data_IF_685308608778
#
_entry.id   IF_685308608778
#
_cell.length_a   1.000
_cell.length_b   1.000
_cell.length_c   1.000
_cell.angle_alpha   90.00
_cell.angle_beta   90.00
_cell.angle_gamma   90.00
#
_symmetry.space_group_name_H-M   'P 1'
#
loop_
_entity.id
_entity.type
_entity.pdbx_description
1 polymer ?
#
# COMPACT_ATOMS: atom_id res chain seq x y z
N UNK A 1 -19.83 -14.70 6.33
CA UNK A 1 -18.16 -15.22 6.80
C UNK A 1 -17.80 -13.87 7.12
N UNK A 2 -17.39 -13.58 8.14
CA UNK A 2 -16.90 -11.93 7.91
C UNK A 2 -15.56 -11.99 9.45
N UNK A 3 -14.44 -11.49 8.69
CA UNK A 3 -13.40 -11.74 9.68
C UNK A 3 -13.52 -10.99 11.21
N UNK A 4 -13.02 -11.20 11.75
CA UNK A 4 -13.14 -10.68 13.18
C UNK A 4 -12.26 -9.21 12.91
N UNK A 5 -13.04 -7.76 14.31
CA UNK A 5 -12.25 -7.24 14.43
C UNK A 5 -10.64 -7.26 14.38
N UNK A 6 -10.33 -8.53 15.56
CA UNK A 6 -8.84 -9.02 15.78
C UNK A 6 -8.27 -9.51 14.50
N UNK A 7 -8.79 -10.36 13.70
CA UNK A 7 -8.32 -10.33 12.58
C UNK A 7 -7.84 -9.57 11.60
N UNK A 8 -8.64 -8.23 11.12
CA UNK A 8 -8.27 -7.14 10.49
C UNK A 8 -7.26 -6.13 10.95
N UNK A 9 -7.42 -6.21 12.77
CA UNK A 9 -5.98 -5.28 13.29
C UNK A 9 -5.08 -6.62 12.99
N UNK A 10 -4.66 -7.66 13.35
CA UNK A 10 -3.82 -8.36 13.06
C UNK A 10 -3.12 -8.34 11.38
N UNK A 11 -4.01 -8.43 10.63
CA UNK A 11 -3.47 -8.56 9.25
C UNK A 11 -2.84 -6.77 9.01
N UNK A 12 -3.63 -6.06 9.58
CA UNK A 12 -3.10 -4.26 9.02
C UNK A 12 -1.99 -4.44 9.96
N UNK A 13 -1.49 -4.39 11.64
CA UNK A 13 -0.04 -4.59 12.47
C UNK A 13 1.11 -5.09 11.14
N UNK A 14 0.83 -6.41 10.69
CA UNK A 14 1.70 -7.20 9.82
C UNK A 14 2.36 -6.29 8.62
N UNK A 15 0.73 -5.73 7.81
CA UNK A 15 1.69 -5.22 6.61
C UNK A 15 2.28 -3.64 7.06
N UNK A 16 1.56 -2.73 7.94
CA UNK A 16 2.54 -1.48 8.77
C UNK A 16 4.16 -2.09 9.15
N UNK A 17 4.21 -2.98 9.84
CA UNK A 17 5.43 -3.36 10.31
C UNK A 17 6.07 -3.95 8.85
N UNK A 18 5.76 -4.16 7.89
CA UNK A 18 6.54 -4.24 6.43
C UNK A 18 6.47 -3.09 5.68
N UNK A 19 5.68 -1.99 6.27
CA UNK A 19 5.78 -0.68 5.56
C UNK A 19 6.79 0.27 6.22
N UNK A 20 6.94 0.05 7.64
CA UNK A 20 7.40 1.11 8.44
C UNK A 20 8.28 0.66 9.76
N UNK A 21 8.22 -0.52 9.82
CA UNK A 21 8.53 -1.26 11.47
C UNK A 21 8.01 -1.38 12.52
N UNK A 22 6.25 -0.34 12.67
CA UNK A 22 5.58 -0.07 13.07
C UNK A 22 4.67 -1.01 13.23
N UNK A 23 3.74 -1.37 14.14
CA UNK A 23 2.63 -2.24 14.40
C UNK A 23 0.99 -1.12 14.04
N UNK A 24 1.93 0.03 14.26
CA UNK A 24 0.28 0.77 14.26
C UNK A 24 0.87 2.08 13.49
N UNK A 25 2.38 2.00 12.53
CA UNK A 25 2.74 3.29 11.80
C UNK A 25 2.65 4.26 12.76
N UNK A 26 2.78 5.85 12.54
CA UNK A 26 2.97 7.04 12.74
C UNK A 26 1.76 8.11 12.07
N UNK A 27 0.74 8.13 12.99
CA UNK A 27 -0.24 9.20 12.89
C UNK A 27 0.21 10.82 12.77
N UNK A 28 0.94 11.25 13.15
CA UNK A 28 1.46 12.29 12.95
C UNK A 28 2.84 12.44 11.48
N UNK A 29 2.95 11.65 10.61
CA UNK A 29 3.73 11.51 9.58
C UNK A 29 3.33 12.31 8.81
N UNK A 30 4.05 13.32 8.32
CA UNK A 30 3.17 14.64 7.35
C UNK A 30 4.73 15.05 6.41
N UNK A 31 4.76 14.61 5.24
CA UNK A 31 6.13 14.92 4.69
C UNK A 31 5.51 15.27 2.94
N UNK A 32 6.16 15.87 2.18
CA UNK A 32 6.49 16.13 0.83
C UNK A 32 7.30 15.54 0.23
N UNK A 33 6.64 14.46 -1.07
CA UNK A 33 7.99 13.85 -1.46
C UNK A 33 8.09 14.79 -2.85
N UNK A 34 9.14 14.50 -3.89
CA UNK A 34 8.94 15.23 -5.09
C UNK A 34 8.74 14.01 -6.36
N UNK A 35 7.91 13.63 -5.79
CA UNK A 35 6.83 12.60 -6.95
C UNK A 35 5.45 13.37 -7.37
N UNK A 36 5.32 14.48 -6.84
CA UNK A 36 3.67 15.66 -7.45
C UNK A 36 2.96 14.88 -6.82
N UNK A 37 3.19 14.32 -5.51
CA UNK A 37 1.53 13.55 -4.69
C UNK A 37 1.24 14.91 -3.37
N UNK A 38 1.83 16.00 -3.35
CA UNK A 38 2.16 17.06 -2.31
C UNK A 38 1.96 16.03 -1.03
N UNK A 39 1.34 16.80 -0.25
CA UNK A 39 1.60 16.13 1.34
C UNK A 39 1.02 15.14 1.34
N UNK A 40 1.77 14.20 1.85
CA UNK A 40 1.39 13.00 2.39
C UNK A 40 1.54 12.81 3.92
N UNK A 41 0.42 11.96 4.15
CA UNK A 41 0.30 12.27 5.55
C UNK A 41 -0.32 11.02 6.41
N UNK A 42 0.54 10.60 7.54
CA UNK A 42 -0.41 9.86 8.59
C UNK A 42 0.18 7.96 8.50
N UNK A 43 -0.77 7.15 8.71
CA UNK A 43 -0.75 6.04 9.28
C UNK A 43 -0.28 5.35 7.68
N UNK A 44 -1.01 5.72 6.79
CA UNK A 44 -0.83 5.17 5.39
C UNK A 44 -0.48 6.13 4.69
N UNK A 45 -0.02 7.20 4.80
CA UNK A 45 0.53 8.19 3.68
C UNK A 45 -0.48 8.72 2.46
N UNK A 46 -1.58 9.42 3.52
CA UNK A 46 -2.78 9.89 2.48
C UNK A 46 -2.18 11.41 1.85
N UNK A 47 -2.30 11.35 0.68
CA UNK A 47 -1.65 11.82 -0.44
C UNK A 47 -2.89 13.12 -0.71
N UNK A 48 -2.36 14.45 -0.94
CA UNK A 48 -3.05 15.65 -1.73
C UNK A 48 -3.52 14.95 -2.77
N UNK A 49 -2.99 14.77 -3.82
CA UNK A 49 -3.21 14.35 -5.35
C UNK A 49 -4.01 13.38 -5.27
N UNK A 50 -4.30 12.10 -4.46
CA UNK A 50 -5.11 11.23 -4.72
C UNK A 50 -6.47 11.73 -3.85
N UNK A 51 -6.59 12.90 -3.22
CA UNK A 51 -8.18 12.86 -2.62
C UNK A 51 -7.89 12.12 -1.24
N UNK A 52 -7.48 11.15 -0.99
CA UNK A 52 -7.18 10.33 0.37
C UNK A 52 -6.68 11.43 1.68
N UNK A 53 -6.08 12.49 1.85
CA UNK A 53 -6.01 13.55 2.60
C UNK A 53 -7.48 14.51 2.70
N UNK A 54 -7.90 14.60 2.06
CA UNK A 54 -8.99 15.26 1.92
C UNK A 54 -10.39 14.77 2.67
N UNK A 55 -10.57 13.29 2.14
CA UNK A 55 -11.29 11.72 3.04
C UNK A 55 -10.98 12.28 4.39
N UNK A 56 -9.52 11.55 4.65
CA UNK A 56 -8.91 12.38 6.08
C UNK A 56 -9.48 13.41 7.32
N UNK A 57 -9.17 14.52 6.80
CA UNK A 57 -9.79 15.61 7.38
C UNK A 57 -11.29 15.91 7.34
N UNK A 58 -11.99 16.04 6.15
CA UNK A 58 -13.32 15.50 6.18
C UNK A 58 -14.15 14.43 7.66
N UNK A 59 -13.06 13.55 7.34
CA UNK A 59 -14.03 12.88 8.55
C UNK A 59 -13.17 12.88 9.84
N UNK A 60 -12.26 13.27 9.65
CA UNK A 60 -11.72 14.19 11.19
C UNK A 60 -13.16 15.26 11.82
N UNK A 61 -13.25 16.25 10.99
CA UNK A 61 -13.98 17.34 11.52
C UNK A 61 -15.36 16.97 11.16
N UNK A 62 -15.88 15.66 10.70
CA UNK A 62 -17.18 15.03 10.96
C UNK A 62 -17.19 14.33 12.23
N UNK A 63 -16.16 13.59 13.10
CA UNK A 63 -16.03 12.83 14.13
C UNK A 63 -15.85 13.89 15.57
N UNK A 64 -16.10 15.53 15.01
CA UNK A 64 -15.86 16.59 15.93
C UNK A 64 -14.86 16.73 16.08
N UNK A 65 -14.12 16.61 15.56
CA UNK A 65 -12.29 17.43 15.43
C UNK A 65 -12.03 18.57 16.05
N UNK A 66 -11.75 18.94 17.38
CA UNK A 66 -11.28 20.32 17.31
C UNK A 66 -10.20 20.87 17.08
N UNK A 67 -8.67 20.09 17.56
CA UNK A 67 -7.31 20.31 17.79
C UNK A 67 -6.96 21.00 15.99
N UNK A 68 -6.51 21.85 15.76
CA UNK A 68 -6.71 22.36 14.60
C UNK A 68 -7.58 23.05 13.36
N UNK A 69 -9.11 22.71 13.76
CA UNK A 69 -10.18 22.44 13.40
C UNK A 69 -10.29 23.66 12.14
N UNK A 70 -9.50 24.84 12.91
CA UNK A 70 -9.90 26.14 11.85
C UNK A 70 -9.27 26.06 10.67
N UNK A 71 -7.87 25.91 10.78
CA UNK A 71 -6.88 25.51 9.76
C UNK A 71 -7.03 24.46 8.99
N UNK A 72 -8.06 23.06 9.21
CA UNK A 72 -8.25 21.89 8.54
C UNK A 72 -9.86 22.42 7.64
N UNK A 73 -10.60 23.07 8.38
CA UNK A 73 -11.81 23.80 7.71
C UNK A 73 -11.38 24.74 6.59
N UNK A 74 -10.33 25.26 6.51
CA UNK A 74 -10.36 26.71 5.61
C UNK A 74 -9.35 25.73 4.38
N UNK A 75 -8.69 25.01 4.73
CA UNK A 75 -7.84 24.14 4.08
C UNK A 75 -8.80 23.05 2.69
N UNK A 76 -10.01 22.80 3.31
CA UNK A 76 -10.73 21.79 2.29
C UNK A 76 -11.09 22.11 1.33
N UNK A 77 -11.22 23.39 0.53
CA UNK A 77 -11.02 23.99 -0.68
C UNK A 77 -10.10 23.76 -1.56
N UNK A 78 -8.78 23.74 -0.82
CA UNK A 78 -7.46 23.75 -1.65
C UNK A 78 -6.97 22.25 -1.49
N UNK A 79 -7.63 21.44 -0.76
CA UNK A 79 -7.51 20.34 -0.50
C UNK A 79 -8.23 19.11 -1.87
N UNK A 80 -9.44 19.80 -1.74
CA UNK A 80 -10.10 19.04 -2.88
C UNK A 80 -9.25 19.61 -4.07
N UNK A 81 -8.98 21.04 -4.79
CA UNK A 81 -8.49 20.88 -6.22
C UNK A 81 -7.07 20.27 -5.64
N UNK A 82 -6.98 19.21 -6.83
CA UNK A 82 -5.78 18.40 -7.37
C UNK A 82 -5.06 19.09 -8.45
N UNK A 83 -5.08 20.39 -8.55
CA UNK A 83 -4.37 20.83 -9.99
C UNK A 83 -2.82 20.84 -9.07
N UNK A 84 -2.33 20.73 -10.15
CA UNK A 84 -0.03 21.14 -9.82
C UNK A 84 -0.17 22.66 -9.39
N UNK A 85 -1.27 23.48 -9.43
CA UNK A 85 -0.52 24.98 -8.40
C UNK A 85 -1.12 24.83 -7.19
N UNK A 86 -2.39 24.06 -6.96
CA UNK A 86 -2.97 23.58 -5.73
C UNK A 86 -2.54 23.36 -4.74
N UNK A 87 -1.91 21.62 -5.51
CA UNK A 87 -0.74 20.84 -4.85
C UNK A 87 0.54 21.41 -4.17
N UNK A 88 1.08 21.90 -5.24
CA UNK A 88 2.27 22.94 -4.93
C UNK A 88 2.17 23.92 -3.73
N UNK A 89 0.96 24.75 -3.86
CA UNK A 89 1.06 25.95 -2.69
C UNK A 89 0.69 25.35 -1.09
N UNK A 90 -0.66 24.27 -1.42
CA UNK A 90 -1.07 23.36 -0.34
C UNK A 90 0.20 22.67 0.37
N UNK A 91 1.10 22.22 -0.20
CA UNK A 91 2.44 21.80 -0.14
C UNK A 91 3.32 22.66 1.03
N UNK A 92 3.31 23.72 0.20
CA UNK A 92 4.17 24.52 0.51
C UNK A 92 3.71 25.34 2.68
N UNK A 93 2.23 24.62 2.48
CA UNK A 93 1.29 25.42 4.25
C UNK A 93 1.98 24.98 4.57
N UNK A 94 3.08 25.46 5.87
CA UNK A 94 3.09 25.16 7.21
C UNK A 94 2.24 25.41 8.15
N UNK A 95 1.24 25.93 8.09
CA UNK A 95 0.48 26.14 9.01
C UNK A 95 -0.87 24.79 9.08
N UNK A 96 -1.00 24.50 7.55
CA UNK A 96 -1.82 23.23 7.45
C UNK A 96 -0.89 22.28 7.99
N UNK A 97 0.40 21.86 7.63
CA UNK A 97 1.43 20.91 7.98
C UNK A 97 0.96 20.69 9.63
N UNK A 98 0.90 21.69 10.74
CA UNK A 98 1.55 21.90 11.92
C UNK A 98 0.39 21.34 12.44
N UNK A 99 -1.42 22.27 11.68
CA UNK A 99 -2.49 21.66 12.07
C UNK A 99 -2.80 20.14 12.67
N UNK A 100 -2.51 19.57 10.82
CA UNK A 100 -2.31 18.07 10.85
C UNK A 100 -1.64 17.21 11.65
N UNK A 101 -0.55 17.59 12.26
CA UNK A 101 0.51 17.00 13.29
C UNK A 101 -0.02 17.19 14.31
N UNK A 102 -0.60 17.98 15.22
CA UNK A 102 -1.46 18.71 15.92
C UNK A 102 -2.51 17.78 16.32
N UNK A 103 -3.42 17.71 15.61
CA UNK A 103 -4.49 16.73 15.09
C UNK A 103 -4.06 15.42 15.29
N UNK A 104 -3.02 15.09 15.11
CA UNK A 104 -3.15 13.32 14.85
C UNK A 104 -2.96 12.10 16.18
N UNK A 105 -2.51 13.29 17.52
CA UNK A 105 -2.57 12.94 18.31
C UNK A 105 -3.75 12.34 18.75
N UNK A 106 -4.77 13.67 18.47
CA UNK A 106 -6.17 13.30 18.82
C UNK A 106 -7.04 11.70 18.58
N UNK A 107 -8.04 11.30 19.58
CA UNK A 107 -8.94 9.83 18.95
C UNK A 107 -9.65 10.36 18.14
N UNK A 108 -10.16 11.45 17.79
CA UNK A 108 -10.66 11.78 16.30
C UNK A 108 -10.40 11.23 14.86
N UNK A 109 -8.75 11.90 15.15
CA UNK A 109 -8.38 12.14 13.76
C UNK A 109 -7.51 10.43 13.49
N UNK A 110 -7.19 9.81 14.91
CA UNK A 110 -6.34 8.37 14.95
C UNK A 110 -7.63 7.80 13.77
N UNK A 111 -9.03 7.60 14.68
CA UNK A 111 -10.03 7.04 14.43
C UNK A 111 -10.94 7.27 13.12
N UNK A 112 -10.50 9.10 12.31
CA UNK A 112 -10.13 8.92 10.67
C UNK A 112 -9.71 8.74 9.74
N UNK A 113 -8.01 8.51 10.26
CA UNK A 113 -7.23 7.82 9.89
C UNK A 113 -7.36 6.51 9.40
N UNK A 114 -7.75 5.44 10.46
CA UNK A 114 -7.99 4.15 10.21
C UNK A 114 -9.07 3.86 9.29
N UNK A 115 -10.55 4.70 9.75
CA UNK A 115 -11.65 4.65 9.00
C UNK A 115 -11.02 4.72 7.30
N UNK A 116 -10.04 5.67 7.42
CA UNK A 116 -10.01 5.47 5.91
C UNK A 116 -8.87 4.84 4.73
N UNK A 117 -8.03 4.30 5.49
CA UNK A 117 -7.25 2.81 5.35
C UNK A 117 -8.13 1.79 5.05
N UNK A 118 -8.86 1.78 6.31
CA UNK A 118 -9.91 0.62 6.15
C UNK A 118 -10.75 1.17 4.66
N UNK A 119 -11.10 1.88 5.05
CA UNK A 119 -12.15 2.03 3.33
C UNK A 119 -11.31 1.85 2.38
N UNK A 120 -10.13 2.41 2.33
CA UNK A 120 -9.07 2.88 0.93
C UNK A 120 -8.52 1.13 0.59
N UNK A 121 -7.96 0.05 1.37
CA UNK A 121 -7.11 -0.68 1.43
C UNK A 121 -7.62 -2.21 1.87
N UNK A 122 -7.98 -2.09 3.10
CA UNK A 122 -8.75 -3.26 4.20
C UNK A 122 -10.33 -3.67 3.05
N UNK A 123 -10.94 -3.14 3.13
CA UNK A 123 -12.27 -3.61 2.32
C UNK A 123 -12.17 -3.44 0.82
N UNK A 124 -10.84 -3.26 -0.07
CA UNK A 124 -10.95 -3.98 -0.75
C UNK A 124 -10.28 -5.42 -1.01
N UNK A 125 -9.52 -5.85 -0.07
CA UNK A 125 -8.72 -7.50 0.73
C UNK A 125 -9.58 -7.98 1.36
N UNK A 126 -10.36 -7.39 1.99
CA UNK A 126 -12.17 -7.86 2.23
C UNK A 126 -12.90 -8.76 1.22
N UNK A 127 -13.01 -8.08 0.54
CA UNK A 127 -13.97 -8.04 -0.83
C UNK A 127 -13.21 -8.96 -2.15
N UNK A 128 -11.89 -9.17 -2.17
CA UNK A 128 -11.07 -9.98 -2.64
C UNK A 128 -11.09 -11.36 -1.47
N UNK A 129 -10.96 -11.50 -0.62
CA UNK A 129 -11.03 -12.99 0.13
C UNK A 129 -12.45 -13.29 0.08
N UNK A 130 -13.92 -12.61 0.43
CA UNK A 130 -15.24 -13.38 0.36
C UNK A 130 -15.07 -13.24 -1.35
N UNK A 131 -14.99 -12.80 -2.31
CA UNK A 131 -14.59 -13.48 -3.44
C UNK A 131 -14.19 -15.03 -3.68
N UNK A 132 -12.99 -14.90 -3.05
CA UNK A 132 -12.33 -16.35 -3.19
C UNK A 132 -13.10 -17.27 -2.39
N UNK A 133 -13.78 -17.21 -1.21
CA UNK A 133 -14.25 -17.99 -0.47
C UNK A 133 -13.15 -18.05 0.84
N UNK A 134 -12.57 -16.98 1.13
CA UNK A 134 -11.51 -17.12 2.13
C UNK A 134 -11.86 -16.64 3.73
N UNK A 135 -11.11 -17.59 4.45
CA UNK A 135 -11.51 -17.19 5.85
C UNK A 135 -11.02 -17.17 6.75
N UNK A 136 -10.04 -17.17 6.49
CA UNK A 136 -8.31 -17.72 7.82
C UNK A 136 -8.03 -15.85 7.44
N UNK A 137 -7.51 -16.03 8.94
CA UNK A 137 -6.95 -14.88 9.28
C UNK A 137 -5.30 -14.57 8.45
N UNK A 138 -4.72 -15.60 8.65
CA UNK A 138 -3.64 -15.69 7.34
C UNK A 138 -3.88 -15.26 6.27
N UNK A 139 -4.74 -15.69 5.87
CA UNK A 139 -5.07 -15.16 4.28
C UNK A 139 -5.70 -14.03 4.01
N UNK A 140 -6.41 -13.56 5.17
CA UNK A 140 -6.75 -11.51 4.69
C UNK A 140 -5.42 -11.20 4.89
N UNK A 141 -4.43 -11.52 5.77
CA UNK A 141 -3.11 -10.58 5.68
C UNK A 141 -1.96 -10.78 4.34
N UNK A 142 -2.46 -11.80 3.54
CA UNK A 142 -1.61 -12.14 2.74
C UNK A 142 -2.11 -11.48 1.54
N UNK A 143 -3.86 -11.49 0.93
CA UNK A 143 -4.06 -10.64 0.67
C UNK A 143 -4.34 -8.95 0.76
N UNK A 144 -4.17 -8.78 2.06
CA UNK A 144 -4.15 -7.34 2.40
C UNK A 144 -2.98 -6.47 1.56
N UNK A 145 -1.67 -7.45 2.01
CA UNK A 145 -0.30 -6.81 2.04
C UNK A 145 -0.08 -6.78 0.39
N UNK A 146 -0.42 -8.38 -0.43
CA UNK A 146 -1.01 -7.52 -1.96
C UNK A 146 -1.80 -6.47 -2.86
N UNK A 147 -2.68 -6.48 -1.87
CA UNK A 147 -3.60 -5.20 -2.69
C UNK A 147 -3.07 -4.20 -2.33
N UNK A 148 -2.22 -3.94 -1.17
CA UNK A 148 -1.57 -2.76 -0.93
C UNK A 148 -0.47 -2.36 -1.64
N UNK A 149 0.23 -3.69 -2.34
CA UNK A 149 1.54 -4.21 -2.98
C UNK A 149 1.05 -3.49 -4.79
N UNK A 150 -0.33 -3.64 -5.08
CA UNK A 150 -0.99 -4.07 -6.25
C UNK A 150 -0.37 -5.22 -7.06
N UNK A 151 -0.20 -5.91 -6.43
CA UNK A 151 0.11 -7.33 -6.68
C UNK A 151 -1.26 -8.59 -7.09
N UNK A 152 -1.92 -8.23 -6.65
CA UNK A 152 -2.93 -9.33 -6.09
C UNK A 152 -3.45 -9.98 -7.13
N UNK A 153 -4.02 -9.68 -7.88
CA UNK A 153 -5.07 -9.81 -9.67
C UNK A 153 -3.72 -10.32 -10.37
N UNK A 154 -2.73 -9.81 -10.05
CA UNK A 154 -1.48 -10.37 -11.27
C UNK A 154 -0.75 -11.59 -10.38
N UNK A 155 -0.60 -11.89 -9.38
CA UNK A 155 -0.53 -12.94 -8.85
C UNK A 155 -1.23 -14.24 -8.96
N UNK A 156 -2.28 -13.74 -8.94
CA UNK A 156 -3.62 -14.68 -8.66
C UNK A 156 -4.10 -15.39 -9.41
N UNK A 157 -3.70 -14.54 -11.00
CA UNK A 157 -4.26 -15.57 -12.32
C UNK A 157 -3.42 -16.88 -12.25
N UNK A 158 -2.21 -16.82 -11.83
CA UNK A 158 -1.19 -17.65 -11.92
C UNK A 158 -1.19 -19.09 -11.05
N UNK A 159 -2.51 -18.76 -10.16
CA UNK A 159 -2.45 -19.90 -9.22
C UNK A 159 -3.15 -21.22 -9.64
N UNK A 160 -2.39 -22.22 -9.40
CA UNK A 160 -3.36 -23.48 -10.46
C UNK A 160 -4.03 -24.41 -9.62
N UNK A 161 -4.27 -24.52 -8.13
CA UNK A 161 -4.82 -24.70 -7.23
C UNK A 161 -6.15 -24.01 -7.36
N UNK A 162 -7.77 -24.39 -7.39
CA UNK A 162 -8.62 -24.38 -6.95
C UNK A 162 -8.73 -23.13 -5.51
N UNK A 163 -9.73 -22.16 -5.83
CA UNK A 163 -9.74 -21.35 -4.70
C UNK A 163 -10.56 -22.70 -3.35
N UNK A 164 -11.49 -23.02 -3.73
CA UNK A 164 -11.65 -24.03 -3.01
C UNK A 164 -11.28 -24.82 -1.82
N UNK A 165 -9.83 -25.26 -2.11
CA UNK A 165 -8.77 -25.28 -1.19
C UNK A 165 -7.74 -24.08 -0.95
N UNK A 166 -8.43 -22.90 0.13
CA UNK A 166 -8.40 -22.06 0.70
C UNK A 166 -6.90 -21.94 1.00
N UNK A 167 -6.38 -23.39 1.91
CA UNK A 167 -5.17 -23.15 2.18
C UNK A 167 -3.71 -23.49 1.03
N UNK A 168 -4.05 -24.58 0.35
CA UNK A 168 -3.13 -24.48 -0.79
C UNK A 168 -3.33 -23.71 -2.05
N UNK A 169 -4.55 -22.75 -2.15
CA UNK A 169 -4.27 -21.85 -2.64
C UNK A 169 -3.50 -20.41 -2.52
N UNK A 170 -3.59 -20.35 -1.19
CA UNK A 170 -2.62 -19.03 -0.42
C UNK A 170 -1.42 -19.63 -0.61
N UNK A 171 -1.26 -21.16 -0.52
CA UNK A 171 -0.15 -21.39 -0.54
C UNK A 171 1.00 -21.16 -1.63
N UNK A 172 0.43 -21.82 -2.90
CA UNK A 172 0.67 -21.54 -3.76
C UNK A 172 0.85 -20.14 -4.63
N UNK A 173 -0.22 -19.22 -3.93
CA UNK A 173 -0.15 -18.04 -4.42
C UNK A 173 1.37 -17.17 -3.79
N UNK A 174 1.47 -17.05 -2.61
CA UNK A 174 2.47 -17.15 -1.71
C UNK A 174 3.89 -17.17 -2.10
N UNK A 175 3.91 -18.50 -2.95
CA UNK A 175 5.36 -18.99 -3.67
C UNK A 175 5.02 -18.19 -4.98
N UNK A 176 4.14 -18.00 -5.64
CA UNK A 176 4.18 -17.25 -7.03
C UNK A 176 4.63 -16.04 -6.67
N UNK A 177 3.81 -15.21 -5.81
CA UNK A 177 4.54 -13.85 -5.40
C UNK A 177 5.95 -14.20 -5.22
N UNK A 178 6.44 -14.55 -4.31
CA UNK A 178 8.14 -15.00 -3.78
C UNK A 178 8.90 -14.83 -4.79
N UNK A 179 8.34 -15.74 -5.90
CA UNK A 179 9.39 -15.75 -7.02
C UNK A 179 9.12 -14.52 -7.99
N UNK A 180 7.80 -14.44 -8.20
CA UNK A 180 8.09 -13.06 -9.15
C UNK A 180 8.52 -11.43 -8.15
N UNK A 181 8.63 -11.43 -7.26
CA UNK A 181 9.47 -10.53 -6.00
C UNK A 181 10.92 -10.60 -6.11
N UNK A 182 11.75 -11.98 -6.34
CA UNK A 182 12.49 -12.26 -6.78
C UNK A 182 13.33 -11.86 -8.08
N UNK A 183 12.24 -12.24 -9.01
CA UNK A 183 12.71 -12.10 -10.77
C UNK A 183 13.07 -10.29 -10.59
N UNK A 184 12.53 -9.51 -10.34
CA UNK A 184 12.85 -8.08 -9.98
C UNK A 184 13.79 -7.51 -9.42
N UNK A 185 15.17 -7.04 -9.62
CA UNK A 185 16.15 -6.74 -8.40
C UNK A 185 15.71 -5.71 -7.47
N UNK A 186 14.82 -5.04 -8.10
CA UNK A 186 14.36 -3.81 -7.38
C UNK A 186 13.19 -3.91 -6.20
N UNK A 187 12.89 -5.27 -6.36
CA UNK A 187 11.71 -5.62 -5.28
C UNK A 187 12.48 -6.98 -4.86
N UNK A 188 13.28 -7.62 -5.26
CA UNK A 188 13.80 -8.78 -4.42
C UNK A 188 14.51 -8.24 -2.83
N UNK A 189 14.72 -7.78 -2.39
CA UNK A 189 14.46 -7.12 -1.38
C UNK A 189 13.59 -6.97 -0.25
N UNK A 190 12.07 -7.24 -0.76
CA UNK A 190 10.86 -6.89 0.24
C UNK A 190 10.14 -8.49 -0.48
N UNK A 191 11.25 -9.27 -0.53
CA UNK A 191 10.78 -11.02 -0.69
C UNK A 191 10.80 -11.55 1.11
N UNK A 192 10.99 -10.54 2.43
CA UNK A 192 11.25 -10.79 3.45
C UNK A 192 9.32 -10.53 4.42
N UNK A 193 8.43 -10.39 3.46
CA UNK A 193 7.05 -10.20 3.33
C UNK A 193 6.39 -11.29 3.11
N UNK A 194 6.92 -11.89 2.01
CA UNK A 194 6.24 -13.31 1.39
C UNK A 194 7.05 -14.70 2.13
N UNK A 195 8.45 -14.63 2.61
CA UNK A 195 8.92 -15.46 3.54
C UNK A 195 8.32 -15.34 5.15
N UNK A 196 8.01 -14.41 5.54
CA UNK A 196 7.01 -14.09 6.52
C UNK A 196 6.03 -15.32 6.21
N UNK A 197 4.82 -14.89 5.58
CA UNK A 197 4.34 -15.77 5.27
C UNK A 197 4.16 -17.36 5.46
N UNK A 198 4.96 -17.40 4.00
CA UNK A 198 5.37 -18.72 4.12
C UNK A 198 5.94 -19.43 5.11
N UNK A 199 6.28 -18.83 6.15
CA UNK A 199 7.10 -19.30 7.76
C UNK A 199 6.16 -19.80 8.68
N UNK A 200 4.65 -18.81 8.72
CA UNK A 200 3.78 -18.87 9.08
C UNK A 200 2.94 -20.23 9.16
N UNK A 201 2.79 -20.36 7.43
CA UNK A 201 2.25 -21.34 6.35
C UNK A 201 2.82 -22.66 7.06
N UNK A 202 4.34 -22.88 7.11
CA UNK A 202 5.16 -23.82 7.24
C UNK A 202 4.67 -24.38 8.85
N UNK A 203 4.61 -24.01 9.99
CA UNK A 203 4.06 -23.60 11.12
C UNK A 203 2.68 -23.97 11.11
N UNK A 204 1.60 -23.84 10.18
CA UNK A 204 0.34 -24.28 10.02
C UNK A 204 -0.28 -22.75 11.02
N UNK A 205 0.29 -21.98 11.66
CA UNK A 205 -0.27 -20.39 11.98
C UNK A 205 -1.38 -20.19 11.52
N UNK A 206 -2.37 -20.71 10.55
CA UNK A 206 -3.22 -20.29 9.95
C UNK A 206 -4.37 -19.15 10.45
N UNK A 207 -4.28 -19.23 11.81
CA UNK A 207 -4.87 -17.98 12.57
C UNK A 207 -4.11 -16.69 13.01
N UNK A 208 -3.08 -17.07 12.71
CA UNK A 208 -2.17 -15.47 12.95
C UNK A 208 -2.02 -15.68 14.40
N UNK A 209 -2.38 -16.88 15.39
CA UNK A 209 -1.76 -16.64 16.48
C UNK A 209 -0.64 -16.31 17.83
N UNK A 210 -1.27 -15.04 18.42
CA UNK A 210 0.05 -14.64 18.99
C UNK A 210 1.22 -15.24 19.73
N UNK A 211 2.23 -15.31 20.32
CA UNK A 211 2.72 -14.11 19.42
C UNK A 211 3.13 -13.91 18.15
N UNK A 212 3.44 -12.96 17.52
CA UNK A 212 4.08 -13.10 15.95
C UNK A 212 5.63 -12.35 16.55
N UNK A 213 6.85 -12.60 15.64
CA UNK A 213 7.87 -11.99 15.03
C UNK A 213 7.73 -11.92 13.62
N UNK A 214 7.23 -10.47 13.51
CA UNK A 214 7.06 -10.05 11.99
C UNK A 214 8.39 -9.23 11.92
N UNK A 215 9.31 -9.61 11.15
CA UNK A 215 10.56 -8.48 10.29
C UNK A 215 11.25 -7.61 11.65
N UNK A 216 11.04 -8.45 13.22
CA UNK A 216 12.13 -7.92 13.96
C UNK A 216 11.42 -7.69 15.06
N UNK A 217 9.60 -7.07 15.19
CA UNK A 217 8.84 -6.81 15.75
C UNK A 217 8.21 -7.80 16.33
N UNK A 218 7.69 -7.92 17.44
CA UNK A 218 7.41 -8.77 18.53
C UNK A 218 5.76 -8.20 18.15
N UNK A 219 4.46 -9.12 17.60
CA UNK A 219 3.48 -8.56 17.96
C UNK A 219 2.70 -9.00 19.16
N UNK A 220 2.30 -9.15 20.30
CA UNK A 220 2.01 -9.56 21.63
C UNK A 220 -0.09 -9.22 21.53
N UNK A 221 -0.80 -10.71 22.54
CA UNK A 221 -1.73 -9.59 22.84
C UNK A 221 -2.44 -8.62 23.54
N UNK A 222 -1.19 -8.03 24.04
CA UNK A 222 -1.77 -6.74 24.74
C UNK A 222 -1.36 -5.44 23.63
N UNK A 223 -0.78 -6.16 22.58
CA UNK A 223 -1.00 -4.98 21.28
C UNK A 223 -2.63 -4.95 20.68
N UNK A 224 -3.44 -5.76 20.83
CA UNK A 224 -5.04 -6.17 20.30
C UNK A 224 -6.08 -6.16 21.52
N UNK A 225 -6.29 -5.30 22.02
CA UNK A 225 -7.04 -4.87 22.66
C UNK A 225 -8.56 -5.89 22.59
N UNK A 226 -9.07 -6.83 23.81
CA UNK A 226 -10.09 -7.90 23.63
C UNK A 226 -11.37 -7.00 22.89
N UNK A 227 -12.36 -7.95 22.23
CA UNK A 227 -13.58 -6.96 22.27
C UNK A 227 -14.18 -7.40 23.52
N UNK A 228 -14.24 -6.37 24.46
CA UNK A 228 -15.23 -5.93 25.49
C UNK A 228 -16.16 -6.33 25.34
N UNK A 229 -17.31 -7.46 25.56
CA UNK A 229 -18.35 -7.70 25.63
C UNK A 229 -19.39 -6.40 25.06
N UNK A 230 -19.68 -6.26 24.14
CA UNK A 230 -20.68 -4.53 23.94
C UNK A 230 -21.87 -4.75 25.28
N UNK A 231 -22.17 -4.05 25.96
CA UNK A 231 -23.61 -3.39 26.25
C UNK A 231 -24.53 -3.29 25.77
N UNK A 232 -25.35 -4.39 25.87
CA UNK A 232 -26.77 -3.86 25.30
C UNK A 232 -27.30 -2.70 24.83
N UNK A 233 -27.77 -2.70 23.14
CA UNK A 233 -28.22 -1.42 22.44
C UNK A 233 -29.92 -1.76 22.44
N UNK A 234 -30.58 -1.07 22.46
CA UNK A 234 -31.89 -1.01 22.31
C UNK A 234 -32.12 -0.75 21.03
N UNK A 235 -33.46 -1.63 20.30
CA UNK A 235 -34.42 -1.10 19.72
C UNK A 235 -34.68 -0.38 18.19
N UNK A 236 -34.36 -0.91 17.32
CA UNK A 236 -35.41 -0.99 16.04
C UNK A 236 -36.10 0.16 15.32
N UNK A 237 -35.87 1.48 15.60
CA UNK A 237 -36.19 2.13 15.06
C UNK A 237 -34.86 2.67 14.44
N UNK A 238 -33.68 3.03 14.54
CA UNK A 238 -32.19 3.14 13.86
C UNK A 238 -32.23 2.61 12.86
N UNK A 239 -32.91 1.99 12.64
CA UNK A 239 -32.35 0.66 11.46
C UNK A 239 -32.84 0.89 9.61
N UNK A 240 -34.21 1.84 10.34
CA UNK A 240 -34.60 2.44 9.06
C UNK A 240 -34.06 3.25 8.30
N UNK A 241 -33.79 4.57 9.16
CA UNK A 241 -32.87 6.01 8.34
C UNK A 241 -32.10 5.31 8.20
N UNK A 242 -31.14 4.05 8.87
CA UNK A 242 -29.54 3.66 8.10
C UNK A 242 -29.96 2.81 6.80
N UNK A 243 -30.98 2.51 6.64
CA UNK A 243 -30.83 1.72 5.51
C UNK A 243 -30.92 2.75 4.28
N UNK A 244 -31.79 3.81 4.33
CA UNK A 244 -32.12 4.74 2.98
C UNK A 244 -31.07 5.95 2.99
N UNK A 245 -30.08 6.02 3.97
CA UNK A 245 -28.84 6.39 3.87
C UNK A 245 -27.48 5.40 2.98
N UNK A 246 -27.67 4.43 3.12
CA UNK A 246 -27.56 3.28 2.68
C UNK A 246 -27.25 2.98 1.23
N UNK A 247 -28.32 2.66 0.54
CA UNK A 247 -28.89 3.08 -0.83
C UNK A 247 -28.38 4.33 -2.23
N UNK A 248 -28.64 5.51 -0.91
CA UNK A 248 -27.76 6.51 -1.55
C UNK A 248 -26.25 6.57 -1.77
N UNK A 249 -25.64 6.05 -0.36
CA UNK A 249 -24.60 5.92 -0.62
C UNK A 249 -24.09 4.89 -1.40
N UNK A 250 -23.89 3.34 -1.98
CA UNK A 250 -24.45 2.65 -2.82
C UNK A 250 -24.52 3.56 -3.76
N UNK A 251 -25.50 4.29 -4.61
CA UNK A 251 -25.54 4.90 -5.62
C UNK A 251 -24.42 6.05 -6.14
N UNK A 252 -23.54 6.65 -5.09
CA UNK A 252 -22.85 7.58 -5.36
C UNK A 252 -20.95 6.11 -5.09
N UNK A 253 -21.01 5.20 -4.82
CA UNK A 253 -19.92 4.18 -5.03
C UNK A 253 -19.80 3.64 -6.14
N UNK A 254 -20.68 3.51 -6.24
CA UNK A 254 -21.13 2.83 -8.16
C UNK A 254 -20.67 3.95 -9.68
N UNK A 255 -20.70 5.02 -9.07
CA UNK A 255 -20.00 5.97 -10.28
C UNK A 255 -18.32 6.47 -9.29
N UNK A 256 -18.06 6.30 -8.28
CA UNK A 256 -16.76 6.28 -7.85
C UNK A 256 -15.99 4.90 -8.27
N UNK A 257 -16.54 3.85 -8.43
CA UNK A 257 -15.88 2.49 -9.01
C UNK A 257 -15.52 3.00 -10.14
N UNK A 258 -16.76 2.87 -10.84
CA UNK A 258 -16.71 3.62 -12.43
C UNK A 258 -15.51 4.32 -13.19
N UNK A 259 -15.43 5.33 -11.99
CA UNK A 259 -14.25 6.51 -11.99
C UNK A 259 -12.82 5.84 -11.66
N UNK A 260 -12.71 5.21 -10.89
CA UNK A 260 -11.47 4.68 -10.05
C UNK A 260 -11.29 3.75 -10.93
N UNK A 261 -11.96 2.82 -11.38
CA UNK A 261 -11.40 1.57 -12.84
C UNK A 261 -11.27 1.99 -14.00
N UNK A 262 -11.45 3.65 -14.52
CA UNK A 262 -11.45 4.10 -15.62
C UNK A 262 -9.87 4.91 -15.69
N UNK A 263 -10.01 5.48 -14.16
CA UNK A 263 -8.63 6.03 -13.54
C UNK A 263 -7.33 5.23 -13.71
N UNK A 264 -7.46 4.09 -12.90
CA UNK A 264 -6.58 2.62 -13.05
C UNK A 264 -6.45 2.16 -14.03
N UNK A 265 -7.16 1.86 -14.89
CA UNK A 265 -6.97 1.69 -16.74
C UNK A 265 -6.10 2.51 -17.09
N UNK A 266 -6.23 4.14 -17.36
CA UNK A 266 -5.66 5.39 -17.27
C UNK A 266 -4.12 5.58 -16.79
N UNK A 267 -4.02 5.16 -15.24
CA UNK A 267 -3.12 5.20 -14.66
C UNK A 267 -1.93 4.32 -15.26
N UNK A 268 -2.31 2.61 -15.43
CA UNK A 268 -1.75 2.07 -15.24
C UNK A 268 -0.59 1.88 -16.57
N UNK A 269 -1.39 2.85 -17.46
CA UNK A 269 -0.54 3.18 -18.48
C UNK A 269 0.51 4.36 -18.59
N UNK A 270 0.01 4.64 -17.50
CA UNK A 270 1.03 5.85 -17.55
C UNK A 270 2.22 5.24 -16.28
N UNK A 271 1.58 4.35 -15.38
CA UNK A 271 3.18 4.15 -14.22
C UNK A 271 3.63 3.25 -15.24
N UNK A 272 3.74 2.76 -16.19
CA UNK A 272 4.49 2.22 -17.09
C UNK A 272 5.88 3.03 -17.67
N UNK A 273 5.09 4.09 -17.58
CA UNK A 273 6.03 5.49 -18.32
C UNK A 273 7.08 6.33 -17.77
N UNK A 274 6.38 6.16 -16.28
CA UNK A 274 6.47 6.85 -14.66
C UNK A 274 7.82 6.12 -14.34
N UNK A 275 7.95 5.19 -14.20
CA UNK A 275 8.75 4.26 -13.51
C UNK A 275 9.88 4.01 -13.61
N UNK A 276 10.20 4.45 -15.51
CA UNK A 276 11.05 4.53 -16.58
C UNK A 276 11.95 6.05 -16.26
N UNK A 277 11.32 6.62 -15.59
CA UNK A 277 11.80 8.04 -15.83
C UNK A 277 12.64 8.38 -14.14
N UNK A 278 11.75 7.80 -13.31
CA UNK A 278 12.54 7.59 -11.84
C UNK A 278 13.84 6.77 -11.64
N UNK A 279 14.51 5.82 -12.84
CA UNK A 279 15.55 5.06 -12.51
C UNK A 279 16.46 6.05 -12.86
N UNK A 280 16.32 6.94 -13.80
CA UNK A 280 17.38 7.91 -14.32
C UNK A 280 17.60 8.48 -13.62
N UNK A 281 16.82 9.54 -13.15
CA UNK A 281 17.00 10.97 -12.01
C UNK A 281 17.30 10.09 -10.68
N UNK A 282 17.62 9.02 -9.92
CA UNK A 282 17.96 8.02 -9.07
C UNK A 282 19.30 8.59 -9.46
N UNK A 283 19.26 8.23 -10.58
CA UNK A 283 21.09 8.04 -11.02
C UNK A 283 22.00 9.23 -10.99
N UNK A 284 20.81 10.17 -11.56
CA UNK A 284 21.81 11.22 -11.90
C UNK A 284 22.15 12.01 -9.95
N UNK A 285 20.90 11.78 -8.85
CA UNK A 285 21.32 12.02 -7.51
C UNK A 285 22.80 11.70 -7.16
N UNK A 286 22.96 10.46 -7.29
CA UNK A 286 24.41 9.90 -7.31
C UNK A 286 25.60 10.47 -7.91
N UNK A 287 25.84 10.95 -8.79
CA UNK A 287 26.53 11.31 -9.99
C UNK A 287 26.58 12.87 -9.35
N UNK A 288 25.44 13.65 -8.80
CA UNK A 288 25.75 14.72 -7.94
C UNK A 288 26.24 14.46 -6.48
N UNK A 289 26.12 13.49 -5.94
CA UNK A 289 26.40 13.64 -4.59
C UNK A 289 28.20 13.07 -4.31
N UNK A 290 28.55 12.19 -5.33
CA UNK A 290 29.96 12.27 -6.01
C UNK A 290 30.89 13.13 -6.02
N UNK A 291 30.30 13.59 -7.29
CA UNK A 291 31.12 15.13 -7.43
C UNK A 291 31.58 16.04 -5.63
N UNK A 292 30.28 16.16 -4.75
CA UNK A 292 30.46 16.70 -3.62
C UNK A 292 31.63 15.98 -3.00
N UNK A 293 31.53 14.75 -3.24
CA UNK A 293 32.72 13.67 -2.11
C UNK A 293 34.03 13.59 -2.87
N UNK A 294 34.43 14.50 -3.09
CA UNK A 294 35.66 14.22 -4.45
C UNK A 294 36.43 13.20 -4.68
N UNK A 295 35.70 12.32 -4.81
CA UNK A 295 36.24 11.01 -5.29
C UNK A 295 37.45 11.60 -6.77
N UNK A 296 38.33 10.40 -6.61
CA UNK A 296 39.76 10.58 -7.63
C UNK A 296 38.98 10.20 -9.08
N UNK A 297 39.46 10.67 -9.98
CA UNK A 297 38.99 10.61 -11.63
C UNK A 297 39.07 9.20 -12.08
N UNK A 298 39.98 8.47 -11.53
CA UNK A 298 40.53 6.87 -11.34
C UNK A 298 39.02 5.87 -11.10
N UNK A 299 38.68 6.25 -10.48
CA UNK A 299 37.24 5.56 -10.03
C UNK A 299 36.64 5.75 -10.67
N UNK A 300 35.86 6.66 -11.61
CA UNK A 300 35.23 7.12 -12.45
C UNK A 300 35.51 6.35 -13.45
N UNK A 301 36.77 6.34 -14.11
CA UNK A 301 37.02 5.46 -15.21
C UNK A 301 37.27 3.60 -15.30
N UNK A 302 36.99 3.61 -13.88
CA UNK A 302 37.05 2.19 -12.99
C UNK A 302 35.87 1.94 -13.63
N UNK A 303 34.47 2.61 -13.12
CA UNK A 303 33.16 2.36 -13.20
C UNK A 303 32.58 2.56 -14.14
N UNK A 304 33.06 3.46 -15.07
CA UNK A 304 32.62 3.60 -16.68
C UNK A 304 32.95 2.13 -17.33
N UNK A 305 34.15 1.09 -17.47
CA UNK A 305 34.76 0.85 -17.71
C UNK A 305 34.01 -0.63 -17.26
N UNK A 306 33.88 -0.73 -16.19
CA UNK A 306 32.78 -1.74 -16.10
C UNK A 306 31.27 -1.93 -15.93
N UNK A 307 31.09 -0.35 -15.84
CA UNK A 307 29.44 -0.60 -16.88
C UNK A 307 29.14 -0.79 -18.30
N UNK A 308 30.26 -0.75 -19.03
CA UNK A 308 30.57 -0.37 -20.50
C UNK A 308 31.19 -1.79 -20.61
N UNK A 309 31.53 -2.71 -20.02
CA UNK A 309 31.52 -4.74 -19.86
C UNK A 309 30.69 -5.08 -19.57
N UNK A 310 29.44 -4.15 -18.69
CA UNK A 310 27.90 -5.10 -17.97
C UNK A 310 27.53 -4.79 -19.91
N UNK A 311 27.21 -3.71 -19.82
CA UNK A 311 26.18 -3.65 -21.36
C UNK A 311 26.89 -4.19 -22.73
N UNK A 312 27.58 -4.21 -22.88
CA UNK A 312 28.56 -5.31 -23.84
C UNK A 312 28.17 -7.01 -23.70
N UNK A 313 28.01 -7.41 -22.32
CA UNK A 313 27.44 -8.55 -21.82
C UNK A 313 26.40 -8.62 -21.91
N UNK A 314 25.45 -7.71 -21.89
CA UNK A 314 23.78 -7.70 -21.88
C UNK A 314 23.59 -7.60 -23.42
N UNK A 315 24.28 -6.92 -23.91
CA UNK A 315 24.23 -6.74 -25.74
C UNK A 315 24.31 -8.23 -26.53
N UNK A 316 25.63 -9.12 -25.95
CA UNK A 316 25.95 -10.06 -26.04
C UNK A 316 24.84 -11.02 -26.27
N UNK A 317 24.57 -11.48 -24.65
CA UNK A 317 23.51 -12.04 -24.61
C UNK A 317 21.80 -11.98 -25.16
N UNK A 318 21.55 -10.75 -25.42
CA UNK A 318 20.47 -10.50 -26.01
C UNK A 318 20.98 -10.82 -27.59
N UNK A 319 21.60 -10.70 -28.00
CA UNK A 319 21.91 -11.13 -29.40
C UNK A 319 22.05 -12.56 -29.72
N UNK A 320 22.94 -13.54 -28.36
CA UNK A 320 22.82 -14.46 -28.87
C UNK A 320 21.61 -15.36 -28.41
N UNK A 321 20.26 -14.77 -27.21
CA UNK A 321 19.24 -15.45 -27.11
C UNK A 321 17.96 -15.33 -28.58
N UNK A 322 18.79 -14.12 -29.04
CA UNK A 322 17.86 -13.86 -30.64
C UNK A 322 18.42 -14.94 -31.47
N UNK A 323 19.40 -15.34 -31.75
CA UNK A 323 19.85 -16.62 -32.45
C UNK A 323 19.16 -17.76 -32.74
N UNK A 324 18.97 -17.67 -30.91
CA UNK A 324 18.56 -19.11 -30.71
C UNK A 324 17.31 -19.33 -30.83
N UNK A 325 15.96 -17.89 -30.83
CA UNK A 325 14.80 -18.05 -30.63
C UNK A 325 14.72 -18.01 -32.86
N UNK A 326 15.47 -17.70 -33.53
CA UNK A 326 15.56 -17.63 -35.09
C UNK A 326 15.69 -19.23 -35.49
N UNK A 327 16.79 -19.85 -35.09
CA UNK A 327 17.10 -21.23 -35.41
C UNK A 327 16.15 -22.28 -34.79
N UNK A 328 15.49 -22.14 -33.33
CA UNK A 328 14.06 -22.77 -32.86
C UNK A 328 12.79 -22.64 -33.92
N UNK A 329 12.82 -20.94 -34.37
CA UNK A 329 11.61 -20.87 -35.27
C UNK A 329 11.81 -21.13 -37.03
N UNK A 330 12.92 -21.34 -37.56
CA UNK A 330 12.87 -22.25 -38.72
C UNK A 330 13.18 -23.43 -39.08
N UNK A 331 13.32 -24.24 -37.66
CA UNK A 331 13.47 -25.48 -37.31
C UNK A 331 11.72 -26.51 -37.61
N UNK A 332 11.09 -26.08 -38.27
CA UNK A 332 9.62 -26.74 -38.46
C UNK A 332 9.32 -26.74 -40.14
#
# INVERSE_FOLDING_TARGET
MTFTKTDKLKAFAIVKVFETSRPFGDYAACVVLDDGAGISYGVSQFTHRSGSLLAVVERYLKNGGTVGSNVLTQSLNALRDVSGRSIARTSANETLKKALRAAAVTREMKVAQMAVTTELYLNPAIAACKRYGFTQPLSLAVVFDSVVHGSFYRVARGVGVGAANERAWITDYVRRRDTWLASYPRLAATRYRTRFFLGQIAISNWELKLPLNVHGVRLTDAMFPAEAAAPSVPTTSTLEKAGETLTHAAERFDRVERVVTTVATRTDSAKSLWTTLIGTVWQTAWATFAFVAGLPREFWITVAVIAGLLMLAYLYRQIALGKIREQLATGH
#
